data_IF_084983244318
#
_entry.id   IF_084983244318
#
_cell.length_a   1.000
_cell.length_b   1.000
_cell.length_c   1.000
_cell.angle_alpha   90.00
_cell.angle_beta   90.00
_cell.angle_gamma   90.00
#
_symmetry.space_group_name_H-M   'P 1'
#
loop_
_entity.id
_entity.type
_entity.pdbx_description
1 polymer ?
#
# COMPACT_ATOMS: atom_id res chain seq x y z
N UNK A 1 -4.69 -42.43 18.29
CA UNK A 1 -4.07 -42.25 17.16
C UNK A 1 -4.56 -42.76 16.39
N UNK A 2 -5.25 -41.68 15.20
CA UNK A 2 -5.86 -41.39 14.01
C UNK A 2 -5.10 -41.80 12.74
N UNK A 3 -4.73 -42.66 12.66
CA UNK A 3 -4.29 -42.97 10.96
C UNK A 3 -4.98 -42.20 9.73
N UNK A 4 -4.89 -41.35 9.70
CA UNK A 4 -5.19 -40.33 8.19
C UNK A 4 -4.11 -41.25 7.23
N UNK A 5 -4.59 -41.51 6.05
CA UNK A 5 -3.79 -42.39 5.04
C UNK A 5 -3.17 -41.10 4.56
N UNK A 6 -2.18 -40.90 3.83
CA UNK A 6 -1.24 -39.95 3.05
C UNK A 6 -2.41 -39.56 1.77
N UNK A 7 -2.85 -38.33 1.73
CA UNK A 7 -3.91 -37.76 0.20
C UNK A 7 -2.97 -38.45 -0.90
N UNK A 8 -3.33 -39.36 -1.69
CA UNK A 8 -3.15 -39.60 -2.71
C UNK A 8 -2.73 -38.73 -3.37
N UNK A 9 -0.84 -38.40 -3.67
CA UNK A 9 -0.02 -36.99 -4.89
C UNK A 9 -1.35 -37.11 -6.15
N UNK A 10 -1.80 -36.59 -6.14
CA UNK A 10 -3.06 -36.54 -7.79
C UNK A 10 -1.72 -35.70 -8.75
N UNK A 11 -1.64 -36.59 -9.67
CA UNK A 11 -0.80 -36.30 -11.06
C UNK A 11 -1.87 -35.15 -11.42
N UNK A 12 -2.60 -34.64 -11.31
CA UNK A 12 -3.55 -33.77 -11.73
C UNK A 12 -3.08 -32.46 -11.67
N UNK A 13 -2.89 -31.58 -12.85
CA UNK A 13 -2.29 -30.04 -12.60
C UNK A 13 -3.79 -29.42 -11.79
N UNK A 14 -4.04 -28.93 -10.45
CA UNK A 14 -4.72 -28.12 -10.00
C UNK A 14 -4.32 -26.79 -9.69
N UNK A 15 -3.52 -25.96 -10.30
CA UNK A 15 -3.27 -24.92 -10.20
C UNK A 15 -4.31 -24.25 -10.41
N UNK A 16 -5.05 -24.10 -11.61
CA UNK A 16 -6.47 -23.21 -11.72
C UNK A 16 -7.38 -23.56 -10.95
N UNK A 17 -7.76 -24.85 -10.18
CA UNK A 17 -8.46 -24.85 -9.36
C UNK A 17 -8.20 -24.41 -7.76
N UNK A 18 -7.03 -24.46 -7.70
CA UNK A 18 -6.40 -23.61 -6.26
C UNK A 18 -6.43 -22.44 -6.57
N UNK A 19 -6.21 -21.75 -7.55
CA UNK A 19 -6.52 -20.37 -7.70
C UNK A 19 -7.80 -19.47 -7.64
N UNK A 20 -8.84 -20.24 -8.00
CA UNK A 20 -10.19 -20.09 -8.25
C UNK A 20 -10.48 -20.60 -7.16
N UNK A 21 -10.58 -21.02 -6.31
CA UNK A 21 -10.85 -21.73 -4.85
C UNK A 21 -10.29 -20.23 -4.04
N UNK A 22 -8.76 -20.37 -3.83
CA UNK A 22 -8.45 -18.17 -3.43
C UNK A 22 -9.23 -17.33 -3.68
N UNK A 23 -9.28 -17.27 -4.78
CA UNK A 23 -10.30 -16.41 -5.01
C UNK A 23 -11.20 -16.11 -4.44
N UNK A 24 -12.27 -17.04 -4.44
CA UNK A 24 -13.63 -17.57 -3.69
C UNK A 24 -13.50 -17.24 -2.34
N UNK A 25 -12.19 -17.85 -1.58
CA UNK A 25 -11.85 -17.31 -0.19
C UNK A 25 -11.92 -15.78 0.14
N UNK A 26 -11.30 -15.17 -0.58
CA UNK A 26 -10.99 -13.82 -0.22
C UNK A 26 -12.12 -13.09 -0.30
N UNK A 27 -12.75 -13.05 -1.65
CA UNK A 27 -13.80 -12.56 -1.43
C UNK A 27 -15.25 -13.05 -0.85
N UNK A 28 -15.01 -14.09 -0.49
CA UNK A 28 -15.74 -14.57 1.03
C UNK A 28 -15.33 -13.61 2.11
N UNK A 29 -14.11 -13.73 2.73
CA UNK A 29 -14.03 -12.72 3.69
C UNK A 29 -13.49 -11.57 3.64
N UNK A 30 -13.59 -11.03 2.84
CA UNK A 30 -13.68 -9.73 2.21
C UNK A 30 -15.61 -9.26 3.13
N UNK A 31 -16.23 -10.26 2.92
CA UNK A 31 -17.81 -10.05 3.08
C UNK A 31 -17.83 -10.43 4.84
N UNK A 32 -17.22 -10.94 5.19
CA UNK A 32 -17.07 -11.37 6.79
C UNK A 32 -17.14 -10.45 7.84
N UNK A 33 -17.78 -9.39 8.19
CA UNK A 33 -17.51 -8.58 9.26
C UNK A 33 -17.45 -8.72 9.93
N UNK A 34 -17.70 -10.29 10.74
CA UNK A 34 -17.41 -10.57 12.46
C UNK A 34 -15.82 -10.46 12.21
N UNK A 35 -15.17 -11.52 11.42
CA UNK A 35 -13.36 -11.53 11.12
C UNK A 35 -12.93 -10.08 10.94
N UNK A 36 -13.58 -9.18 10.32
CA UNK A 36 -12.98 -8.11 10.33
C UNK A 36 -12.96 -7.19 11.57
N UNK A 37 -13.85 -6.85 12.62
CA UNK A 37 -14.86 -6.60 13.59
C UNK A 37 -13.32 -6.83 14.49
N UNK A 38 -13.16 -8.16 14.38
CA UNK A 38 -12.01 -9.04 15.46
C UNK A 38 -11.01 -8.30 15.20
N UNK A 39 -10.47 -7.79 13.75
CA UNK A 39 -8.82 -7.43 13.20
C UNK A 39 -8.99 -6.19 13.72
N UNK A 40 -9.75 -5.36 13.79
CA UNK A 40 -9.67 -3.82 13.86
C UNK A 40 -9.37 -4.03 15.69
N UNK A 41 -10.59 -4.85 16.63
CA UNK A 41 -10.27 -4.90 17.99
C UNK A 41 -8.42 -5.30 18.20
N UNK A 42 -8.47 -6.58 17.52
CA UNK A 42 -6.60 -6.82 17.88
C UNK A 42 -5.59 -5.54 17.48
N UNK A 43 -5.59 -4.59 16.41
CA UNK A 43 -5.05 -4.08 16.07
C UNK A 43 -4.95 -3.08 17.47
N UNK A 44 -6.21 -2.38 17.51
CA UNK A 44 -6.38 -1.81 18.48
C UNK A 44 -5.17 -2.22 20.09
N UNK A 45 -5.74 -3.59 20.09
CA UNK A 45 -4.95 -4.07 21.15
C UNK A 45 -3.10 -4.14 21.16
N UNK A 46 -2.95 -4.07 19.58
CA UNK A 46 -1.76 -4.46 19.23
C UNK A 46 -0.89 -2.85 19.16
N UNK A 47 -1.60 -2.00 19.25
CA UNK A 47 -1.06 -0.76 19.14
C UNK A 47 -0.16 0.11 20.01
N UNK A 48 -1.16 -0.75 21.15
CA UNK A 48 -0.20 -0.48 22.59
C UNK A 48 1.40 -0.65 22.38
N UNK A 49 1.59 -1.52 21.92
CA UNK A 49 2.68 -2.49 21.56
C UNK A 49 3.52 -1.54 20.52
N UNK A 50 3.52 -0.81 19.32
CA UNK A 50 3.55 0.14 18.29
C UNK A 50 4.09 -0.84 17.46
N UNK A 51 3.17 -2.12 17.12
CA UNK A 51 3.09 -3.36 16.57
C UNK A 51 3.66 -2.72 14.77
N UNK A 52 3.22 -1.87 14.08
CA UNK A 52 3.61 -1.41 13.07
C UNK A 52 5.24 -1.34 13.12
N UNK A 53 5.74 -0.39 14.22
CA UNK A 53 6.85 -0.20 14.02
C UNK A 53 8.54 -1.42 13.95
N UNK A 54 7.90 -2.64 15.07
CA UNK A 54 8.33 -3.47 15.29
C UNK A 54 9.08 -4.37 13.63
N UNK A 55 9.13 -3.83 12.88
CA UNK A 55 9.38 -4.91 11.50
C UNK A 55 10.67 -4.02 10.90
N UNK A 56 11.57 -4.54 10.04
CA UNK A 56 12.55 -4.17 9.09
C UNK A 56 12.42 -4.95 8.12
N UNK A 57 12.38 -3.89 6.80
CA UNK A 57 13.30 -4.86 5.26
C UNK A 57 14.45 -4.43 5.15
N UNK A 58 15.50 -5.61 4.86
CA UNK A 58 16.90 -5.58 5.02
C UNK A 58 17.83 -4.43 5.55
N UNK A 59 17.14 -4.38 6.97
CA UNK A 59 18.01 -3.95 7.80
C UNK A 59 17.52 -2.55 8.02
N UNK A 60 16.39 -1.93 6.92
CA UNK A 60 15.81 -0.36 7.42
C UNK A 60 14.88 -0.88 8.41
N UNK A 61 14.25 0.12 8.86
CA UNK A 61 12.69 0.35 9.79
C UNK A 61 11.95 0.21 8.80
N UNK A 62 10.89 -0.67 8.79
CA UNK A 62 9.32 -0.52 7.58
C UNK A 62 8.27 -0.55 9.02
N UNK A 63 7.39 0.66 8.73
CA UNK A 63 6.16 1.07 9.58
C UNK A 63 4.98 0.50 8.47
N UNK A 64 5.07 -0.77 8.61
CA UNK A 64 3.58 -1.54 8.15
C UNK A 64 3.61 -2.97 8.94
N UNK A 65 2.24 -2.93 8.44
CA UNK A 65 1.99 -4.23 8.79
C UNK A 65 1.84 -6.11 7.67
N UNK A 66 2.69 -6.77 8.64
CA UNK A 66 2.77 -8.01 7.15
C UNK A 66 1.96 -7.98 6.18
N UNK A 67 0.62 -7.90 6.22
CA UNK A 67 -0.30 -8.11 5.45
C UNK A 67 -0.26 -7.26 4.39
N UNK A 68 -0.02 -5.89 5.09
CA UNK A 68 -0.08 -4.91 3.80
C UNK A 68 1.48 -4.93 2.81
N UNK A 69 2.52 -5.52 3.45
CA UNK A 69 3.67 -6.21 2.92
C UNK A 69 3.36 -7.41 1.71
N UNK A 70 2.38 -8.02 2.22
CA UNK A 70 2.24 -9.21 1.18
C UNK A 70 1.53 -9.02 -0.08
N UNK A 71 0.07 -7.80 -0.01
CA UNK A 71 -0.20 -7.81 -0.85
C UNK A 71 0.07 -6.61 -1.32
N UNK A 72 1.27 -5.66 -1.62
CA UNK A 72 1.68 -5.13 -1.78
C UNK A 72 2.81 -5.91 -2.58
N UNK A 73 3.60 -6.77 -2.42
CA UNK A 73 4.17 -7.59 -3.33
C UNK A 73 3.95 -8.42 -4.30
N UNK A 74 1.91 -8.62 -4.19
CA UNK A 74 1.35 -9.65 -4.92
C UNK A 74 1.27 -8.65 -6.35
N UNK A 75 0.92 -7.58 -5.84
CA UNK A 75 0.36 -6.31 -6.81
C UNK A 75 1.82 -6.21 -7.67
N UNK A 76 2.97 -5.72 -7.39
CA UNK A 76 4.63 -5.49 -7.88
C UNK A 76 4.33 -6.44 -8.58
N UNK A 77 4.63 -7.70 -8.26
CA UNK A 77 4.71 -8.56 -9.51
C UNK A 77 3.13 -9.08 -10.30
N UNK A 78 2.46 -8.76 -10.33
CA UNK A 78 0.97 -8.68 -11.50
C UNK A 78 0.82 -7.60 -12.12
N UNK A 79 1.31 -6.46 -11.94
CA UNK A 79 1.86 -5.19 -12.79
C UNK A 79 2.63 -5.41 -13.00
N UNK A 80 3.98 -5.54 -12.79
CA UNK A 80 5.43 -5.09 -13.20
C UNK A 80 5.37 -3.27 -13.91
N UNK A 81 5.27 -2.18 -12.23
CA UNK A 81 5.20 -1.15 -13.08
C UNK A 81 6.90 -0.71 -12.86
N UNK A 82 6.93 -0.01 -13.90
CA UNK A 82 8.14 0.71 -14.27
C UNK A 82 8.83 1.73 -13.07
N UNK A 83 7.89 2.57 -12.45
CA UNK A 83 7.89 3.52 -11.32
C UNK A 83 6.92 3.55 -9.82
N UNK A 84 7.10 3.32 -9.16
CA UNK A 84 6.33 3.19 -7.89
C UNK A 84 6.60 4.41 -7.15
N UNK A 85 5.38 5.28 -6.87
CA UNK A 85 5.79 6.83 -6.13
C UNK A 85 5.05 6.57 -4.70
N UNK A 86 5.97 6.82 -4.03
CA UNK A 86 5.07 6.81 -2.40
C UNK A 86 5.01 8.18 -1.64
N UNK A 87 4.42 8.60 -1.52
CA UNK A 87 4.32 9.78 -0.45
C UNK A 87 4.27 9.71 1.25
N UNK A 88 5.25 10.18 1.55
CA UNK A 88 5.88 9.78 2.83
C UNK A 88 6.51 8.62 3.30
N UNK A 89 7.98 9.17 3.09
CA UNK A 89 9.31 8.44 3.10
C UNK A 89 9.79 8.06 4.44
N UNK A 90 9.22 8.78 5.48
CA UNK A 90 9.80 7.98 7.03
C UNK A 90 10.70 7.66 7.41
N UNK A 91 10.92 6.58 7.83
CA UNK A 91 12.62 5.45 7.97
C UNK A 91 13.05 5.07 6.96
N UNK A 92 11.94 4.90 5.68
CA UNK A 92 12.85 4.57 4.24
C UNK A 92 12.64 2.72 4.18
N UNK A 93 12.22 1.67 5.03
CA UNK A 93 12.08 0.61 4.69
C UNK A 93 11.08 0.05 3.28
N UNK A 94 10.12 1.18 3.49
CA UNK A 94 9.24 0.93 2.22
C UNK A 94 9.73 1.04 0.66
N UNK A 95 10.26 2.14 0.60
CA UNK A 95 11.39 2.69 -0.11
C UNK A 95 12.32 1.70 -0.83
N UNK A 96 12.86 0.70 0.39
CA UNK A 96 13.97 -0.24 0.15
C UNK A 96 13.40 -1.36 -0.02
N UNK A 97 12.00 -1.95 0.65
CA UNK A 97 11.29 -3.07 -0.06
C UNK A 97 11.06 -3.29 -1.38
N UNK A 98 9.89 -2.14 -1.88
CA UNK A 98 9.77 -1.91 -3.04
C UNK A 98 10.58 -1.55 -4.38
N UNK A 99 11.68 -1.36 -3.80
CA UNK A 99 13.07 -0.55 -4.96
C UNK A 99 13.66 -2.36 -5.02
N UNK A 100 13.92 -3.82 -3.82
CA UNK A 100 13.91 -4.88 -3.97
C UNK A 100 13.24 -5.54 -4.67
N UNK A 101 12.04 -5.47 -4.58
CA UNK A 101 10.89 -6.04 -5.14
C UNK A 101 10.59 -5.60 -6.98
N UNK A 102 11.16 -4.37 -6.98
CA UNK A 102 11.36 -3.98 -8.62
C UNK A 102 12.74 -4.87 -9.00
N UNK A 103 13.64 -4.81 -8.64
CA UNK A 103 14.92 -5.75 -8.75
C UNK A 103 14.55 -7.19 -8.78
N UNK A 104 13.82 -7.91 -8.21
CA UNK A 104 13.12 -9.05 -8.70
C UNK A 104 12.50 -9.76 -9.66
N UNK A 105 11.80 -8.44 -9.72
CA UNK A 105 10.91 -8.68 -10.94
C UNK A 105 11.75 -8.58 -12.53
N UNK A 106 13.28 -8.48 -12.24
CA UNK A 106 13.98 -8.19 -13.30
C UNK A 106 13.84 -6.64 -14.04
N UNK A 107 13.11 -5.95 -13.45
CA UNK A 107 12.95 -4.26 -14.13
C UNK A 107 14.45 -4.25 -13.54
N UNK A 108 15.76 -3.63 -14.46
CA UNK A 108 16.13 -3.08 -14.77
C UNK A 108 16.76 -1.64 -14.46
N UNK A 109 15.53 -0.99 -15.24
CA UNK A 109 15.50 0.30 -14.74
C UNK A 109 14.07 0.58 -14.14
N UNK A 110 13.68 0.28 -13.28
CA UNK A 110 12.49 0.27 -12.09
C UNK A 110 12.86 1.20 -11.30
N UNK A 111 12.41 1.91 -10.81
CA UNK A 111 12.32 3.11 -9.57
C UNK A 111 11.16 3.11 -8.82
N UNK A 112 12.07 3.62 -7.60
CA UNK A 112 11.02 4.09 -6.37
C UNK A 112 11.06 5.09 -6.45
N UNK A 113 10.13 6.62 -6.33
CA UNK A 113 10.13 8.21 -6.15
C UNK A 113 9.64 8.37 -4.87
N UNK A 114 10.05 8.61 -3.96
CA UNK A 114 9.84 8.73 -2.48
C UNK A 114 9.73 10.36 -2.14
N UNK A 115 8.41 11.27 -1.67
CA UNK A 115 8.42 12.07 -1.65
C UNK A 115 7.48 11.99 0.42
N UNK A 116 8.46 13.52 1.02
CA UNK A 116 8.23 13.70 1.73
C UNK A 116 8.80 15.16 2.07
N UNK A 117 8.03 15.67 3.44
CA UNK A 117 8.09 16.95 3.40
C UNK A 117 9.09 17.15 4.28
N UNK A 118 9.81 16.18 5.66
CA UNK A 118 10.86 16.36 6.45
C UNK A 118 11.24 14.92 5.99
N UNK A 119 12.78 15.01 4.92
CA UNK A 119 13.58 13.78 4.73
C UNK A 119 14.37 13.81 5.94
N UNK A 120 14.39 13.30 7.53
CA UNK A 120 15.62 13.57 8.12
C UNK A 120 17.32 12.93 7.42
N UNK A 121 17.68 13.73 7.79
CA UNK A 121 19.22 13.47 7.27
C UNK A 121 19.73 11.86 7.78
N UNK A 122 19.61 11.40 8.89
CA UNK A 122 20.06 9.51 9.12
C UNK A 122 18.87 8.89 8.66
N UNK A 123 18.05 9.40 8.18
CA UNK A 123 17.00 8.68 6.97
C UNK A 123 17.50 8.21 5.70
N UNK A 124 17.55 9.66 5.45
CA UNK A 124 18.32 9.69 4.13
C UNK A 124 19.83 9.11 3.98
N UNK A 125 20.69 9.20 4.58
CA UNK A 125 21.31 8.38 4.99
C UNK A 125 21.53 7.35 4.84
N UNK A 126 20.88 6.71 5.33
CA UNK A 126 20.19 5.14 5.35
C UNK A 126 19.65 4.41 4.17
N UNK A 127 19.27 5.18 3.53
CA UNK A 127 18.05 5.21 2.22
C UNK A 127 19.58 5.23 1.11
N UNK A 128 20.43 6.22 1.29
CA UNK A 128 21.53 6.51 0.02
C UNK A 128 22.64 5.42 0.46
N UNK A 129 22.88 5.59 1.64
CA UNK A 129 24.33 4.13 1.52
C UNK A 129 23.65 3.07 1.24
N UNK A 130 22.42 2.19 1.05
CA UNK A 130 21.85 1.24 0.78
C UNK A 130 22.07 0.34 -0.25
N UNK A 131 22.28 -1.15 -0.11
CA UNK A 131 22.51 -1.35 -2.24
C UNK A 131 21.47 -1.13 -3.02
N UNK A 132 19.96 -0.60 -2.81
CA UNK A 132 18.88 -0.51 -3.66
C UNK A 132 19.13 0.95 -3.76
N UNK A 133 19.65 1.66 -3.07
CA UNK A 133 19.83 3.21 -3.38
C UNK A 133 19.83 3.71 -4.37
N UNK A 134 20.23 3.00 -5.81
CA UNK A 134 20.28 3.45 -7.27
C UNK A 134 19.15 3.20 -7.67
N UNK A 135 18.05 2.87 -7.38
CA UNK A 135 16.81 2.48 -7.34
C UNK A 135 15.56 3.56 -7.23
N UNK A 136 15.98 4.17 -6.27
CA UNK A 136 15.26 5.83 -5.54
C UNK A 136 15.75 6.38 -5.85
N UNK A 137 14.74 7.22 -6.02
CA UNK A 137 15.27 9.10 -5.95
C UNK A 137 13.97 9.51 -5.10
N UNK A 138 15.09 10.24 -3.98
CA UNK A 138 14.11 11.13 -3.34
C UNK A 138 13.92 12.88 -3.65
N UNK A 139 12.44 13.03 -2.61
CA UNK A 139 12.14 14.48 -3.25
C UNK A 139 11.47 15.32 -2.20
N UNK A 140 11.89 16.01 -1.75
CA UNK A 140 11.68 17.16 -0.38
C UNK A 140 10.93 17.74 -0.36
N UNK A 141 9.70 17.95 -0.30
CA UNK A 141 8.97 19.01 -0.07
C UNK A 141 7.37 18.59 -0.22
N UNK A 142 6.38 18.96 0.58
CA UNK A 142 4.83 19.22 0.06
C UNK A 142 4.63 18.05 -0.79
N UNK A 143 3.72 16.99 -0.43
CA UNK A 143 3.54 15.64 -1.73
C UNK A 143 2.59 17.02 -2.74
N UNK A 144 1.53 17.56 -2.35
CA UNK A 144 0.87 18.69 -3.00
C UNK A 144 1.26 19.50 -3.50
N UNK A 145 1.90 19.98 -3.34
CA UNK A 145 2.95 21.33 -3.76
C UNK A 145 3.03 21.20 -5.43
N UNK A 146 2.76 22.28 -6.17
CA UNK A 146 2.72 22.38 -7.60
C UNK A 146 4.28 21.95 -7.98
N UNK A 147 5.49 22.15 -7.23
CA UNK A 147 6.50 22.25 -7.63
C UNK A 147 7.35 20.39 -7.24
N UNK A 148 6.89 19.73 -6.21
CA UNK A 148 7.00 19.20 -5.99
C UNK A 148 6.66 18.05 -6.61
N UNK A 149 5.12 18.26 -7.14
CA UNK A 149 4.01 17.53 -8.32
C UNK A 149 5.26 17.06 -9.87
N UNK A 150 5.59 18.41 -10.01
CA UNK A 150 6.57 18.61 -11.35
C UNK A 150 7.55 18.21 -11.17
N UNK A 151 8.70 17.87 -10.16
CA UNK A 151 9.60 17.16 -9.74
C UNK A 151 9.24 15.84 -10.20
N UNK A 152 7.91 15.13 -9.49
CA UNK A 152 8.08 13.62 -9.60
C UNK A 152 7.52 13.24 -10.84
N UNK A 153 7.02 14.35 -11.98
CA UNK A 153 6.43 14.45 -13.17
C UNK A 153 7.58 13.89 -13.97
N UNK A 154 8.53 14.89 -14.06
CA UNK A 154 10.20 14.82 -14.52
C UNK A 154 10.88 13.31 -14.30
N UNK A 155 10.44 13.12 -13.58
CA UNK A 155 10.94 11.58 -13.20
C UNK A 155 10.14 10.44 -13.62
N UNK A 156 9.22 10.46 -14.24
CA UNK A 156 8.27 9.34 -14.81
C UNK A 156 8.80 9.61 -16.50
N UNK A 157 9.41 8.92 -16.77
CA UNK A 157 9.68 8.50 -18.39
C UNK A 157 8.54 7.81 -19.46
N UNK A 158 8.17 8.47 -20.48
CA UNK A 158 7.16 8.44 -21.11
C UNK A 158 6.84 6.85 -21.25
N UNK A 159 5.79 6.84 -21.12
CA UNK A 159 5.38 5.19 -21.28
C UNK A 159 5.51 4.40 -20.37
N UNK A 160 5.82 4.78 -19.15
CA UNK A 160 6.14 3.77 -18.38
C UNK A 160 4.88 3.77 -17.35
N UNK A 161 4.94 2.43 -16.69
CA UNK A 161 3.87 1.99 -15.96
C UNK A 161 3.74 2.28 -14.60
N UNK A 162 2.73 3.37 -14.04
CA UNK A 162 3.25 4.20 -12.58
C UNK A 162 2.05 3.23 -11.50
N UNK A 163 2.71 2.97 -10.64
CA UNK A 163 1.59 2.48 -9.23
C UNK A 163 1.88 3.93 -8.49
N UNK A 164 1.39 4.28 -7.38
CA UNK A 164 1.34 5.07 -6.49
C UNK A 164 0.97 4.15 -5.18
N UNK A 165 1.72 4.64 -4.06
CA UNK A 165 1.30 4.38 -2.68
C UNK A 165 1.00 5.57 -1.73
N UNK A 166 0.17 6.20 -1.45
CA UNK A 166 -0.03 7.69 -0.85
C UNK A 166 0.00 7.02 0.65
N UNK A 167 0.51 7.47 1.47
CA UNK A 167 1.16 6.77 3.02
C UNK A 167 2.32 8.19 3.81
N UNK A 168 1.40 9.24 3.71
CA UNK A 168 2.07 11.12 3.98
C UNK A 168 1.23 11.66 5.62
N UNK A 169 0.01 12.54 5.01
CA UNK A 169 -0.38 12.80 6.15
C UNK A 169 -1.97 11.84 6.27
N UNK A 170 -2.28 11.37 7.20
CA UNK A 170 -3.85 10.10 6.86
C UNK A 170 -4.94 11.21 7.25
N UNK A 171 -5.22 12.82 7.45
CA UNK A 171 -6.25 13.29 7.38
C UNK A 171 -6.70 13.29 5.90
N UNK A 172 -8.33 13.25 6.17
CA UNK A 172 -9.19 13.14 4.90
C UNK A 172 -8.86 14.27 4.10
N UNK A 173 -8.66 15.88 4.54
CA UNK A 173 -8.32 16.73 3.02
C UNK A 173 -6.93 16.50 2.58
N UNK A 174 -6.03 16.32 2.91
CA UNK A 174 -4.59 15.59 2.50
C UNK A 174 -4.77 14.42 1.85
N UNK A 175 -5.65 13.54 2.25
CA UNK A 175 -5.21 12.28 1.31
C UNK A 175 -6.11 12.61 -0.29
N UNK A 176 -6.98 13.17 0.25
CA UNK A 176 -8.24 13.69 -0.99
C UNK A 176 -7.22 14.67 -2.02
N UNK A 177 -6.72 15.29 -1.44
CA UNK A 177 -5.76 16.27 -2.21
C UNK A 177 -4.72 15.45 -3.24
N UNK A 178 -3.98 14.47 -2.16
CA UNK A 178 -3.07 13.61 -2.89
C UNK A 178 -3.56 12.55 -3.87
N UNK A 179 -4.95 12.03 -3.91
CA UNK A 179 -5.98 11.72 -4.65
C UNK A 179 -5.83 11.78 -5.83
N UNK A 180 -6.12 12.79 -5.55
CA UNK A 180 -6.51 14.24 -7.01
C UNK A 180 -5.48 14.14 -8.01
N UNK A 181 -4.21 14.44 -7.36
CA UNK A 181 -2.87 15.17 -7.75
C UNK A 181 -2.21 13.80 -8.39
N UNK A 182 -2.06 12.67 -7.31
CA UNK A 182 -1.01 11.28 -7.85
C UNK A 182 -2.41 10.24 -8.77
N UNK A 183 -3.17 10.12 -8.38
CA UNK A 183 -4.19 9.04 -9.09
C UNK A 183 -4.29 9.60 -10.55
N UNK A 184 -4.22 10.67 -11.37
CA UNK A 184 -4.32 10.90 -12.78
C UNK A 184 -2.54 10.16 -13.27
N UNK A 185 -2.08 10.19 -12.20
CA UNK A 185 -0.09 8.94 -12.62
C UNK A 185 -0.53 7.87 -12.83
N UNK A 186 -1.11 7.01 -11.93
CA UNK A 186 -1.93 5.67 -12.01
C UNK A 186 -1.95 5.06 -13.30
N UNK A 187 -1.08 4.30 -13.93
CA UNK A 187 -1.37 3.69 -15.29
C UNK A 187 -2.13 2.68 -15.23
N UNK A 188 -3.31 2.63 -16.82
CA UNK A 188 -4.28 1.17 -16.43
C UNK A 188 -3.42 -0.13 -15.91
N UNK A 189 -4.65 -0.90 -15.17
CA UNK A 189 -3.73 -1.52 -14.98
C UNK A 189 -3.10 -1.51 -13.47
N UNK A 190 -2.21 -0.66 -13.17
CA UNK A 190 -2.00 -0.74 -11.93
C UNK A 190 -2.60 -0.04 -10.77
N UNK A 191 -2.09 0.13 -9.52
CA UNK A 191 -2.77 0.40 -8.35
C UNK A 191 -2.73 1.67 -7.93
N UNK A 192 -3.31 2.45 -7.33
CA UNK A 192 -3.17 3.69 -6.25
C UNK A 192 -3.81 2.89 -4.83
N UNK A 193 -2.66 2.77 -4.36
CA UNK A 193 -2.57 2.08 -2.64
C UNK A 193 -3.02 3.37 -1.60
N UNK A 194 -4.03 3.50 -1.11
CA UNK A 194 -4.36 4.59 0.10
C UNK A 194 -3.89 3.87 1.41
N UNK A 195 -3.15 4.44 2.11
CA UNK A 195 -2.67 3.50 3.37
C UNK A 195 -3.16 4.30 4.32
N UNK A 196 -3.75 3.11 5.66
CA UNK A 196 -3.78 3.52 6.87
C UNK A 196 -5.40 3.33 6.95
N UNK A 197 -6.45 3.33 5.96
CA UNK A 197 -7.35 3.02 5.89
C UNK A 197 -8.22 2.59 6.82
N UNK A 198 -7.73 1.88 7.58
CA UNK A 198 -7.81 1.30 8.88
C UNK A 198 -8.39 2.19 10.14
N UNK A 199 -7.88 3.37 9.96
CA UNK A 199 -8.60 4.71 11.11
C UNK A 199 -10.20 4.99 10.84
N UNK A 200 -10.50 4.30 9.17
CA UNK A 200 -11.76 5.16 8.72
C UNK A 200 -13.30 4.41 9.97
N UNK A 201 -12.33 3.30 10.06
CA UNK A 201 -13.13 1.69 11.09
C UNK A 201 -12.84 2.61 12.69
N UNK A 202 -12.56 3.69 13.10
CA UNK A 202 -12.14 3.82 14.60
C UNK A 202 -12.82 4.92 15.14
N UNK A 203 -13.46 5.34 16.33
CA UNK A 203 -13.69 6.21 16.57
C UNK A 203 -13.02 7.49 16.76
N UNK A 204 -13.59 8.56 17.40
CA UNK A 204 -12.30 9.93 17.98
C UNK A 204 -11.69 8.94 18.87
N UNK A 205 -12.44 8.33 20.10
CA UNK A 205 -11.60 8.11 21.82
C UNK A 205 -11.16 6.64 21.40
N UNK A 206 -11.19 6.27 20.25
CA UNK A 206 -10.11 5.18 20.02
C UNK A 206 -8.68 5.16 19.37
N UNK A 207 -8.71 6.23 18.42
CA UNK A 207 -7.65 6.93 17.79
C UNK A 207 -6.61 7.06 18.62
N UNK A 208 -4.98 6.99 18.08
CA UNK A 208 -4.13 6.68 18.97
C UNK A 208 -3.50 7.99 19.49
N UNK A 209 -3.74 7.95 21.13
CA UNK A 209 -3.25 8.98 21.09
C UNK A 209 -1.42 9.76 21.58
N UNK A 210 -0.98 8.93 21.54
CA UNK A 210 0.33 8.73 20.92
C UNK A 210 0.95 10.26 20.06
N UNK A 211 0.13 10.14 19.39
CA UNK A 211 0.43 10.44 17.86
C UNK A 211 0.25 12.57 18.19
N UNK A 212 0.59 12.90 17.52
CA UNK A 212 0.67 14.14 17.16
C UNK A 212 -0.66 14.89 16.23
N UNK A 213 -1.02 13.89 15.67
CA UNK A 213 -2.93 13.76 15.00
C UNK A 213 -3.53 12.90 15.17
N UNK A 214 -5.06 12.82 15.23
CA UNK A 214 -5.87 12.08 15.37
C UNK A 214 -6.52 11.95 14.14
N UNK A 215 -6.54 10.46 13.76
CA UNK A 215 -7.19 9.81 12.17
C UNK A 215 -8.50 8.81 13.00
N UNK A 216 -9.57 9.46 12.68
CA UNK A 216 -10.35 8.13 12.91
C UNK A 216 -11.49 8.82 11.75
N UNK A 217 -12.47 8.06 11.68
CA UNK A 217 -13.62 8.21 10.94
C UNK A 217 -14.16 9.44 10.81
N UNK A 218 -14.26 10.10 9.09
CA UNK A 218 -14.35 11.00 8.72
C UNK A 218 -13.47 12.37 9.08
N UNK A 219 -12.52 11.83 9.70
CA UNK A 219 -11.09 12.63 9.05
C UNK A 219 -10.10 11.49 9.03
N UNK A 220 -9.81 10.57 7.89
CA UNK A 220 -9.26 9.38 7.94
C UNK A 220 -9.17 9.09 6.04
N UNK A 221 -8.04 8.10 5.73
CA UNK A 221 -8.12 7.88 4.54
C UNK A 221 -9.21 7.25 3.90
N UNK A 222 -9.81 6.33 4.52
CA UNK A 222 -10.80 5.91 3.97
C UNK A 222 -12.09 6.33 3.38
N UNK A 223 -12.28 7.75 4.73
CA UNK A 223 -13.31 8.58 3.81
C UNK A 223 -12.84 9.53 2.87
N UNK A 224 -11.72 9.62 2.47
CA UNK A 224 -11.21 10.07 1.34
C UNK A 224 -11.09 10.01 0.05
N UNK A 225 -10.62 8.35 -0.06
CA UNK A 225 -10.71 7.55 -0.75
C UNK A 225 -11.92 6.90 -1.67
N UNK A 226 -13.18 7.12 -0.64
CA UNK A 226 -14.62 6.82 -0.99
C UNK A 226 -15.32 8.03 -1.78
N UNK A 227 -14.41 9.10 -1.62
CA UNK A 227 -14.86 10.45 -2.05
C UNK A 227 -14.18 10.47 -3.41
N UNK A 228 -13.22 10.12 -3.40
CA UNK A 228 -12.19 10.05 -4.74
C UNK A 228 -12.75 9.08 -5.90
N UNK A 229 -13.16 7.87 -5.69
CA UNK A 229 -14.32 7.31 -6.11
C UNK A 229 -15.34 7.44 -6.78
N UNK A 230 -16.21 8.48 -6.13
CA UNK A 230 -17.34 8.77 -6.46
C UNK A 230 -17.08 9.94 -7.91
N UNK A 231 -16.26 10.82 -7.28
CA UNK A 231 -15.55 11.55 -8.48
C UNK A 231 -15.14 10.88 -9.42
N UNK A 232 -14.49 9.67 -9.24
CA UNK A 232 -13.62 9.32 -10.74
C UNK A 232 -13.90 7.90 -10.78
N UNK A 233 -14.64 7.76 -12.13
CA UNK A 233 -14.93 6.45 -12.47
C UNK A 233 -14.05 5.29 -13.16
N UNK A 234 -12.46 6.12 -13.04
CA UNK A 234 -11.27 5.17 -13.65
C UNK A 234 -10.63 4.29 -12.26
N UNK A 235 -11.34 4.03 -11.24
CA UNK A 235 -10.81 3.40 -10.52
C UNK A 235 -11.86 2.74 -9.63
N UNK A 236 -11.26 1.30 -9.32
CA UNK A 236 -12.36 0.61 -8.44
C UNK A 236 -11.09 -0.37 -7.46
N UNK A 237 -11.75 -0.12 -6.14
CA UNK A 237 -11.31 -1.36 -5.04
C UNK A 237 -11.26 -2.35 -5.42
N UNK A 238 -10.10 -3.18 -5.36
CA UNK A 238 -10.19 -4.93 -5.95
C UNK A 238 -10.10 -5.60 -4.69
N UNK A 239 -11.68 -6.20 -5.03
CA UNK A 239 -11.94 -6.91 -3.98
C UNK A 239 -11.62 -8.14 -3.71
N UNK A 240 -10.77 -8.63 -4.24
CA UNK A 240 -9.48 -9.74 -3.89
C UNK A 240 -8.57 -9.69 -3.14
N UNK A 241 -7.92 -8.65 -3.61
CA UNK A 241 -6.57 -7.97 -2.46
C UNK A 241 -7.01 -7.23 -1.49
N UNK A 242 -8.22 -6.38 -1.36
CA UNK A 242 -8.78 -5.91 0.16
C UNK A 242 -9.57 -7.11 0.76
N UNK A 243 -9.92 -8.27 0.28
CA UNK A 243 -10.97 -9.27 0.79
C UNK A 243 -9.84 -9.99 1.68
N UNK A 244 -8.45 -10.09 1.34
CA UNK A 244 -7.25 -10.79 2.37
C UNK A 244 -7.01 -10.06 2.91
N UNK A 245 -7.50 -8.55 3.40
CA UNK A 245 -6.67 -7.68 4.26
C UNK A 245 -7.27 -6.86 5.66
N UNK A 246 -7.65 -8.56 6.05
CA UNK A 246 -8.64 -7.97 7.23
C UNK A 246 -7.85 -7.98 8.68
N UNK A 247 -6.17 -8.38 8.76
CA UNK A 247 -5.50 -7.78 9.77
C UNK A 247 -4.38 -6.99 9.01
N UNK A 248 -5.06 -5.83 8.97
CA UNK A 248 -3.92 -4.87 7.71
C UNK A 248 -4.53 -3.61 8.00
N UNK A 249 -3.18 -2.20 7.79
CA UNK A 249 -3.75 -1.07 8.07
C UNK A 249 -4.39 -0.55 6.93
N UNK A 250 -4.58 -0.97 5.44
CA UNK A 250 -5.16 -0.77 4.38
C UNK A 250 -6.42 -0.97 3.81
N UNK A 251 -7.05 -1.63 4.62
CA UNK A 251 -8.44 -1.91 4.42
C UNK A 251 -9.41 -1.28 3.20
N UNK A 252 -9.36 -1.84 2.13
CA UNK A 252 -10.43 -0.76 1.23
C UNK A 252 -9.56 0.33 0.74
N UNK A 253 -8.28 0.48 0.80
CA UNK A 253 -7.36 1.20 0.40
C UNK A 253 -6.70 0.97 -1.13
N UNK A 254 -6.88 -0.23 -1.56
CA UNK A 254 -5.61 -0.79 -3.01
C UNK A 254 -7.15 -0.91 -4.01
N UNK A 255 -6.82 0.23 -4.60
CA UNK A 255 -7.74 0.50 -5.53
C UNK A 255 -7.09 0.20 -7.17
N UNK A 256 -7.49 0.01 -8.16
CA UNK A 256 -7.29 -0.69 -9.36
C UNK A 256 -7.27 0.27 -10.39
N UNK A 257 -6.49 0.72 -11.29
CA UNK A 257 -6.71 1.98 -12.46
C UNK A 257 -7.67 1.10 -13.41
N UNK A 258 -8.57 1.28 -13.87
CA UNK A 258 -9.36 0.20 -14.88
C UNK A 258 -8.79 1.01 -16.02
N UNK A 259 -8.67 0.42 -17.37
CA UNK A 259 -8.47 0.63 -18.74
C UNK A 259 -9.20 1.87 -19.13
N UNK A 260 -8.93 2.82 -19.86
CA UNK A 260 -9.55 3.62 -20.43
C UNK A 260 -10.57 3.45 -21.23
N UNK A 261 -11.44 4.35 -21.31
CA UNK A 261 -12.51 3.75 -21.94
C UNK A 261 -12.24 3.27 -23.62
N UNK A 262 -12.61 3.03 -24.10
CA UNK A 262 -12.44 2.87 -25.89
C UNK A 262 -13.11 4.13 -26.63
#
# INVERSE_FOLDING_TARGET
>A
MNDKAPHPMTTKDDRQEFEAHREEMCLALGKDTQAFKQSIDTMLTLDAYDYSYLWSWMGVPIIQLPADIMATQEIIWNTRPDIIIETGVARGGSMIFMASLLAMTGNVKGKVIGVDIDIRAHNRDAIETHPMASRIALIEGGSVDDSTLQAVRDLIPEGARVMVVLDSDHSYGHVLAECRAYGPLVTPGCYLVVADTAAGHLTEDQAPKKRSKSWYRGNDPLTAVNEYLKENDRFEVDPVINGKLVLASSPGGYCIRLPDPA
#
